data_IF_256758703148
#
_entry.id   IF_256758703148
#
_cell.length_a   1.000
_cell.length_b   1.000
_cell.length_c   1.000
_cell.angle_alpha   90.00
_cell.angle_beta   90.00
_cell.angle_gamma   90.00
#
_symmetry.space_group_name_H-M   'P 1'
#
loop_
_entity.id
_entity.type
_entity.pdbx_description
1 polymer ?
#
# COMPACT_ATOMS: atom_id res chain seq x y z
N UNK A 1 8.85 -38.10 -38.82
CA UNK A 1 9.14 -36.81 -39.24
C UNK A 1 7.64 -36.69 -38.61
N UNK A 2 6.99 -35.92 -37.63
CA UNK A 2 5.98 -35.18 -37.25
C UNK A 2 5.64 -33.88 -37.81
N UNK A 3 4.44 -33.80 -38.39
CA UNK A 3 3.74 -32.64 -39.31
C UNK A 3 3.97 -31.42 -37.96
N UNK A 4 3.54 -30.53 -38.17
CA UNK A 4 3.70 -28.73 -37.41
C UNK A 4 2.02 -28.98 -36.77
N UNK A 5 1.29 -29.60 -37.03
CA UNK A 5 -0.19 -29.49 -36.11
C UNK A 5 -0.24 -30.50 -35.45
N UNK A 6 0.50 -31.90 -36.01
CA UNK A 6 0.67 -32.82 -34.55
C UNK A 6 2.37 -32.22 -33.42
N UNK A 7 3.20 -31.50 -33.82
CA UNK A 7 3.64 -31.25 -32.62
C UNK A 7 3.37 -29.78 -32.11
N UNK A 8 1.88 -29.46 -32.64
CA UNK A 8 1.51 -28.29 -31.54
C UNK A 8 0.53 -28.80 -31.02
N UNK A 9 -0.10 -30.45 -31.77
CA UNK A 9 -1.36 -30.74 -30.32
C UNK A 9 -0.20 -31.20 -28.92
N UNK A 10 0.89 -32.12 -29.60
CA UNK A 10 1.48 -32.49 -28.28
C UNK A 10 2.05 -31.37 -26.88
N UNK A 11 2.44 -30.41 -28.04
CA UNK A 11 2.81 -29.11 -27.13
C UNK A 11 1.74 -28.76 -26.11
N UNK A 12 0.39 -29.04 -26.74
CA UNK A 12 -0.47 -28.10 -26.28
C UNK A 12 -1.15 -28.99 -24.98
N UNK A 13 -0.52 -30.16 -25.10
CA UNK A 13 -1.08 -31.66 -23.73
C UNK A 13 0.25 -31.55 -23.18
N UNK A 14 1.56 -30.90 -23.20
CA UNK A 14 2.14 -31.28 -22.11
C UNK A 14 2.03 -30.31 -21.22
N UNK A 15 1.86 -30.42 -20.01
CA UNK A 15 1.21 -29.61 -18.56
C UNK A 15 2.65 -29.90 -17.92
N UNK A 16 2.74 -28.17 -17.51
CA UNK A 16 4.27 -28.07 -16.81
C UNK A 16 4.05 -27.65 -15.47
N UNK A 17 4.02 -28.47 -14.46
CA UNK A 17 3.84 -28.02 -13.38
C UNK A 17 5.05 -27.02 -12.51
N UNK A 18 4.45 -26.23 -12.40
CA UNK A 18 5.44 -24.73 -12.06
C UNK A 18 5.34 -25.03 -10.25
N UNK A 19 6.33 -25.33 -10.05
CA UNK A 19 6.52 -25.36 -8.61
C UNK A 19 6.27 -23.93 -7.39
N UNK A 20 5.83 -24.24 -6.34
CA UNK A 20 5.47 -23.06 -5.31
C UNK A 20 6.91 -22.42 -4.67
N UNK A 21 7.52 -21.46 -4.71
CA UNK A 21 8.44 -20.77 -3.51
C UNK A 21 8.23 -19.96 -2.41
N UNK A 22 8.75 -19.34 -1.39
CA UNK A 22 8.36 -18.62 -0.53
C UNK A 22 9.53 -17.53 -0.75
N UNK A 23 9.32 -16.10 -0.80
CA UNK A 23 10.55 -14.79 -1.35
C UNK A 23 9.98 -13.85 -0.14
N UNK A 24 10.62 -12.78 -0.22
CA UNK A 24 10.10 -11.85 0.75
C UNK A 24 9.53 -10.89 -0.30
N UNK A 25 8.55 -10.05 0.44
CA UNK A 25 7.67 -9.48 -0.41
C UNK A 25 8.61 -8.57 -1.57
N UNK A 26 9.09 -7.31 -0.98
CA UNK A 26 9.93 -6.76 -1.92
C UNK A 26 10.56 -7.07 -2.81
N UNK A 27 11.52 -8.48 -3.30
CA UNK A 27 11.89 -8.93 -4.13
C UNK A 27 11.14 -9.63 -4.76
N UNK A 28 9.78 -9.49 -4.98
CA UNK A 28 8.85 -10.39 -5.72
C UNK A 28 8.07 -9.37 -7.18
N UNK A 29 8.68 -8.42 -7.13
CA UNK A 29 8.16 -7.86 -8.32
C UNK A 29 8.60 -8.41 -9.22
N UNK A 30 7.09 -8.28 -10.75
CA UNK A 30 7.16 -9.51 -11.89
C UNK A 30 7.16 -10.99 -11.44
N UNK A 31 7.37 -11.58 -10.13
CA UNK A 31 6.70 -12.62 -9.54
C UNK A 31 5.04 -13.40 -9.64
N UNK A 32 4.69 -14.14 -10.07
CA UNK A 32 3.15 -14.65 -10.05
C UNK A 32 2.74 -15.50 -8.65
N UNK A 33 2.13 -14.37 -8.16
CA UNK A 33 0.91 -15.32 -6.61
C UNK A 33 0.86 -16.74 -6.85
N UNK A 34 1.18 -17.64 -5.93
CA UNK A 34 0.70 -18.64 -6.25
C UNK A 34 -0.43 -18.80 -5.19
N UNK A 35 -0.62 -18.48 -4.55
CA UNK A 35 -1.95 -18.29 -3.49
C UNK A 35 -2.18 -16.51 -3.10
N UNK A 36 -3.91 -16.85 -2.68
CA UNK A 36 -4.34 -15.00 -2.08
C UNK A 36 -3.95 -14.53 -1.33
N UNK A 37 -3.64 -13.21 -1.10
CA UNK A 37 -2.55 -12.90 -0.01
C UNK A 37 -3.50 -12.22 0.36
N UNK A 38 -3.97 -12.23 1.96
CA UNK A 38 -4.93 -11.24 2.76
C UNK A 38 -4.07 -10.10 3.71
N UNK A 39 -5.10 -9.54 4.08
CA UNK A 39 -4.29 -8.55 5.31
C UNK A 39 -4.34 -9.21 6.40
N UNK A 40 -3.32 -8.98 7.51
CA UNK A 40 -3.39 -9.47 8.70
C UNK A 40 -3.78 -8.67 9.91
N UNK A 41 -4.09 -7.58 9.30
CA UNK A 41 -4.34 -6.37 9.90
C UNK A 41 -4.93 -5.39 9.76
N UNK A 42 -5.75 -4.42 10.55
CA UNK A 42 -6.31 -3.05 10.10
C UNK A 42 -5.73 -1.97 9.47
N UNK A 43 -5.77 -1.42 8.55
CA UNK A 43 -5.49 -0.58 8.13
C UNK A 43 -6.06 0.98 7.22
N UNK A 44 -5.93 1.96 8.04
CA UNK A 44 -4.78 2.57 9.31
C UNK A 44 -5.31 1.59 10.40
N UNK A 45 -4.01 1.36 11.08
CA UNK A 45 -4.58 0.51 12.69
C UNK A 45 -5.06 1.29 13.83
N UNK A 46 -5.59 2.64 14.09
CA UNK A 46 -6.42 3.49 15.18
C UNK A 46 -6.86 4.67 13.97
N UNK A 47 -7.94 5.09 14.60
CA UNK A 47 -8.43 6.27 14.42
C UNK A 47 -7.75 7.83 13.90
N UNK A 48 -7.15 8.34 12.86
CA UNK A 48 -5.89 8.93 12.99
C UNK A 48 -6.67 10.41 12.23
N UNK A 49 -6.21 11.19 12.30
CA UNK A 49 -6.45 13.01 11.85
C UNK A 49 -6.37 12.66 10.01
N UNK A 50 -7.22 13.49 9.57
CA UNK A 50 -7.15 13.28 8.52
C UNK A 50 -6.75 14.84 7.85
N UNK A 51 -6.70 15.44 8.66
CA UNK A 51 -6.07 17.19 8.27
C UNK A 51 -5.58 17.33 9.65
N UNK A 52 -4.53 18.12 9.42
CA UNK A 52 -3.34 19.34 10.51
C UNK A 52 -4.96 20.31 10.98
N UNK A 53 -5.12 19.92 12.98
CA UNK A 53 -5.77 20.86 13.29
C UNK A 53 -6.15 20.41 14.41
N UNK A 54 -7.45 20.35 15.12
CA UNK A 54 -7.92 20.38 16.56
C UNK A 54 -8.59 19.32 16.94
N UNK A 55 -8.26 18.50 17.36
CA UNK A 55 -9.14 17.24 17.87
C UNK A 55 -10.43 17.73 19.01
N UNK A 56 -11.38 17.56 18.87
CA UNK A 56 -12.84 18.02 19.96
C UNK A 56 -13.46 16.69 20.17
N UNK A 57 -14.07 16.62 20.93
CA UNK A 57 -15.97 15.98 21.23
C UNK A 57 -16.61 17.11 20.53
N UNK A 58 -17.14 16.24 19.58
CA UNK A 58 -18.54 16.73 19.10
C UNK A 58 -19.51 17.45 19.86
N UNK A 59 -20.08 16.12 20.54
CA UNK A 59 -20.79 16.25 22.07
C UNK A 59 -20.97 17.61 22.62
N UNK A 60 -19.95 18.35 22.64
CA UNK A 60 -19.45 19.20 23.30
C UNK A 60 -19.92 20.68 22.50
N UNK A 61 -20.21 20.63 21.39
CA UNK A 61 -20.57 21.66 20.23
C UNK A 61 -22.00 21.60 19.94
N UNK A 62 -22.79 21.28 20.21
CA UNK A 62 -23.98 20.75 20.06
C UNK A 62 -24.95 22.03 20.11
N UNK A 63 -24.71 22.88 21.02
CA UNK A 63 -25.66 24.14 22.00
C UNK A 63 -24.45 25.38 20.97
N UNK A 64 -23.63 25.21 20.43
CA UNK A 64 -22.71 26.60 20.26
C UNK A 64 -23.56 27.03 18.35
N UNK A 65 -23.27 28.07 18.44
CA UNK A 65 -23.64 28.77 17.41
C UNK A 65 -22.42 30.22 16.98
N UNK A 66 -23.02 30.99 15.84
CA UNK A 66 -22.43 32.65 15.96
C UNK A 66 -22.74 33.49 17.17
N UNK A 67 -23.63 33.55 17.39
CA UNK A 67 -24.08 33.76 18.77
C UNK A 67 -23.83 33.88 20.38
N UNK A 68 -23.29 32.33 20.09
CA UNK A 68 -23.28 31.59 21.37
C UNK A 68 -21.73 30.45 21.10
N UNK A 69 -20.63 31.61 20.72
CA UNK A 69 -19.05 30.77 20.74
C UNK A 69 -18.69 30.35 21.98
N UNK A 70 -18.11 29.28 21.92
CA UNK A 70 -16.89 28.51 23.17
C UNK A 70 -15.99 28.45 23.02
N UNK A 71 -14.91 28.68 23.88
CA UNK A 71 -13.55 28.38 23.96
C UNK A 71 -13.65 26.66 24.34
N UNK A 72 -12.62 26.39 23.93
CA UNK A 72 -11.93 24.82 23.81
C UNK A 72 -10.68 25.05 24.46
N UNK A 73 -10.26 24.96 25.60
CA UNK A 73 -8.50 24.70 25.93
C UNK A 73 -8.21 23.59 25.31
N UNK A 74 -6.90 24.36 24.23
CA UNK A 74 -5.37 23.65 24.08
C UNK A 74 -4.72 22.49 25.20
N UNK A 75 -5.53 21.43 25.70
CA UNK A 75 -4.53 20.63 26.46
C UNK A 75 -2.94 20.01 26.14
N UNK A 76 -2.83 19.70 25.00
CA UNK A 76 -1.72 19.42 24.47
C UNK A 76 -1.36 19.19 22.75
N UNK A 77 -0.41 18.51 22.21
CA UNK A 77 -0.24 18.64 20.56
C UNK A 77 0.43 16.99 20.61
N UNK A 78 -0.64 16.44 19.45
CA UNK A 78 -0.27 15.45 18.88
C UNK A 78 0.54 15.54 17.56
N UNK A 79 1.76 15.09 17.30
CA UNK A 79 2.78 15.21 15.66
C UNK A 79 2.05 13.33 15.27
N UNK A 80 2.45 13.41 13.98
CA UNK A 80 2.45 12.14 13.69
C UNK A 80 3.41 11.11 14.42
N UNK A 81 2.99 9.82 14.62
CA UNK A 81 3.88 9.06 15.28
C UNK A 81 4.28 9.50 16.56
N UNK A 82 3.46 9.94 16.82
CA UNK A 82 3.58 10.40 18.74
C UNK A 82 2.98 8.89 19.28
N UNK A 83 3.37 9.15 20.41
CA UNK A 83 2.64 7.74 21.87
C UNK A 83 1.26 8.11 22.12
N UNK A 84 0.41 7.76 22.02
CA UNK A 84 -0.73 8.03 22.12
C UNK A 84 -1.20 8.84 23.60
N UNK A 85 -2.12 9.73 23.13
CA UNK A 85 -2.24 10.67 24.39
C UNK A 85 -2.70 10.54 26.11
N UNK A 86 -2.45 10.26 26.63
CA UNK A 86 -2.65 9.69 28.08
C UNK A 86 -3.70 11.10 28.82
N UNK A 87 -3.37 11.94 28.71
CA UNK A 87 -3.84 13.15 29.64
C UNK A 87 -5.37 12.81 29.86
N UNK A 88 -6.19 12.79 31.14
CA UNK A 88 -7.68 13.01 30.89
C UNK A 88 -8.11 14.31 30.30
N UNK A 89 -9.32 13.69 29.85
CA UNK A 89 -10.06 15.00 28.66
C UNK A 89 -11.67 15.36 29.22
N UNK A 90 -11.28 16.65 29.67
CA UNK A 90 -12.88 17.26 30.10
C UNK A 90 -13.38 17.64 29.03
N UNK A 91 -14.63 18.24 29.40
CA UNK A 91 -15.87 19.28 28.68
C UNK A 91 -14.93 20.45 28.19
N UNK A 92 -14.58 20.50 26.63
CA UNK A 92 -14.47 21.96 26.21
C UNK A 92 -12.89 21.80 26.03
N UNK A 93 -12.38 20.55 26.22
CA UNK A 93 -11.00 20.68 26.14
C UNK A 93 -10.24 20.24 24.41
N UNK A 94 -9.49 20.78 23.71
CA UNK A 94 -8.85 20.22 22.56
C UNK A 94 -7.55 20.03 22.70
N UNK A 95 -7.49 19.15 21.46
CA UNK A 95 -5.72 18.94 21.48
C UNK A 95 -5.84 19.06 19.75
N UNK A 96 -4.26 19.99 19.88
CA UNK A 96 -3.41 20.14 18.27
C UNK A 96 -3.61 18.43 17.96
N UNK A 97 -3.88 18.28 16.43
CA UNK A 97 -2.93 17.13 15.90
C UNK A 97 -2.62 17.33 14.62
N UNK A 98 -1.48 17.25 14.47
CA UNK A 98 -1.02 16.81 12.82
C UNK A 98 -1.70 15.41 12.01
N UNK A 99 -1.67 15.81 10.51
CA UNK A 99 -2.08 14.70 9.81
C UNK A 99 -1.75 13.68 10.25
N UNK A 100 -2.69 11.92 10.20
CA UNK A 100 -1.58 11.05 10.72
C UNK A 100 -1.62 10.05 12.01
N UNK A 101 -2.02 11.70 13.13
CA UNK A 101 -1.80 11.70 14.54
C UNK A 101 -3.06 10.87 14.80
N UNK A 102 -2.46 9.90 16.02
CA UNK A 102 -3.66 9.06 16.59
C UNK A 102 -4.46 10.06 17.30
N UNK A 103 -5.96 9.57 16.84
CA UNK A 103 -7.31 10.22 17.48
C UNK A 103 -7.17 9.69 19.24
N UNK A 104 -7.08 11.00 20.18
CA UNK A 104 -7.27 10.19 21.49
C UNK A 104 -8.58 10.06 22.18
N UNK A 105 -8.62 9.10 22.74
CA UNK A 105 -9.88 8.35 23.25
C UNK A 105 -10.71 9.68 23.72
N UNK A 106 -12.20 9.61 23.76
CA UNK A 106 -13.18 10.80 24.19
C UNK A 106 -13.03 12.06 23.10
N UNK A 107 -12.49 12.05 22.18
CA UNK A 107 -12.39 13.02 20.63
C UNK A 107 -13.10 12.18 19.77
N UNK A 108 -13.77 12.86 18.99
CA UNK A 108 -14.56 12.45 17.81
C UNK A 108 -14.48 13.07 16.38
N UNK A 109 -14.01 14.07 16.27
CA UNK A 109 -14.12 14.98 15.14
C UNK A 109 -12.78 16.00 15.25
N UNK A 110 -12.36 15.85 14.48
CA UNK A 110 -11.47 17.18 13.82
C UNK A 110 -12.03 18.29 13.19
N UNK A 111 -11.08 19.48 13.82
CA UNK A 111 -11.42 20.96 13.01
C UNK A 111 -9.98 20.99 12.39
N UNK A 112 -10.10 21.40 11.13
CA UNK A 112 -9.70 22.13 10.44
C UNK A 112 -8.10 23.26 11.08
N UNK A 113 -6.97 23.34 11.17
CA UNK A 113 -6.31 24.32 11.39
C UNK A 113 -7.08 25.83 10.68
N UNK A 114 -7.30 25.74 9.18
CA UNK A 114 -8.06 26.77 8.93
C UNK A 114 -9.10 27.08 9.28
N UNK A 115 -9.92 26.70 9.84
CA UNK A 115 -11.24 26.78 10.56
C UNK A 115 -11.39 27.50 11.66
N UNK A 116 -10.05 27.51 12.30
CA UNK A 116 -9.78 28.43 13.65
C UNK A 116 -9.57 29.55 14.31
N UNK A 117 -10.04 30.12 15.45
CA UNK A 117 -9.85 31.54 15.69
C UNK A 117 -9.09 30.50 16.87
N UNK A 118 -7.81 31.44 17.05
CA UNK A 118 -7.20 31.36 18.39
C UNK A 118 -7.84 31.99 19.25
N UNK A 119 -7.64 32.03 21.02
CA UNK A 119 -8.02 32.70 21.60
C UNK A 119 -6.70 32.91 22.99
N UNK A 120 -6.87 34.09 23.60
CA UNK A 120 -7.61 35.37 22.76
C UNK A 120 -7.28 36.10 21.94
N UNK A 121 -5.88 35.30 21.53
CA UNK A 121 -5.01 36.03 20.05
C UNK A 121 -4.53 34.68 19.54
N UNK A 122 -3.93 35.14 18.11
CA UNK A 122 -2.77 34.10 17.94
C UNK A 122 -1.77 33.87 18.20
N UNK A 123 -1.28 34.86 19.23
CA UNK A 123 0.37 34.87 19.30
C UNK A 123 0.17 33.78 21.15
N UNK A 124 -0.72 34.04 21.72
CA UNK A 124 -1.15 33.28 23.28
C UNK A 124 -2.78 32.19 22.65
N UNK A 125 -1.49 31.48 22.24
CA UNK A 125 -2.69 30.02 21.87
C UNK A 125 -2.63 29.01 23.07
N UNK A 126 -3.49 29.90 23.98
CA UNK A 126 -4.08 28.76 24.92
C UNK A 126 -5.05 28.17 24.74
N UNK A 127 -6.08 28.40 23.79
CA UNK A 127 -7.07 27.88 23.54
C UNK A 127 -8.17 28.32 21.80
N UNK A 128 -9.12 27.91 21.38
CA UNK A 128 -9.42 27.89 20.23
C UNK A 128 -11.02 28.23 20.67
N UNK A 129 -11.55 29.10 19.72
CA UNK A 129 -12.90 29.30 20.04
C UNK A 129 -13.87 29.02 18.40
N UNK A 130 -14.79 28.22 19.23
CA UNK A 130 -15.50 27.58 18.23
C UNK A 130 -16.83 27.85 17.94
N UNK A 131 -17.02 28.37 17.24
CA UNK A 131 -19.05 29.47 16.81
C UNK A 131 -19.62 28.74 16.31
N UNK A 132 -19.21 27.24 15.50
CA UNK A 132 -20.55 26.60 15.09
C UNK A 132 -20.31 24.89 15.72
N UNK A 133 -22.06 24.36 15.49
CA UNK A 133 -21.71 22.76 15.92
C UNK A 133 -20.99 21.91 14.58
N UNK A 134 -20.62 21.58 15.45
CA UNK A 134 -19.61 20.72 14.47
C UNK A 134 -20.06 18.92 14.63
N UNK A 135 -20.09 18.12 13.22
CA UNK A 135 -20.45 17.14 13.20
C UNK A 135 -19.55 15.54 13.67
N UNK A 136 -19.91 14.94 13.97
CA UNK A 136 -19.60 13.82 14.52
C UNK A 136 -18.47 12.71 13.59
N UNK A 137 -17.66 12.62 13.39
CA UNK A 137 -16.77 11.62 12.58
C UNK A 137 -16.06 13.02 11.67
N UNK A 138 -16.10 14.32 11.92
CA UNK A 138 -15.12 14.96 10.53
C UNK A 138 -13.65 14.60 10.36
N UNK A 139 -13.35 14.87 9.35
CA UNK A 139 -11.91 14.96 9.11
C UNK A 139 -10.75 13.49 9.99
N UNK A 140 -11.71 12.23 10.28
CA UNK A 140 -11.38 11.24 11.30
C UNK A 140 -10.96 10.43 10.02
N UNK A 141 -9.82 9.78 9.58
CA UNK A 141 -9.66 8.69 9.02
C UNK A 141 -9.72 7.33 9.72
N UNK A 142 -10.79 6.73 9.42
CA UNK A 142 -11.06 5.38 10.34
C UNK A 142 -9.95 4.36 10.87
N UNK A 143 -9.85 3.74 11.74
CA UNK A 143 -8.97 2.08 11.56
C UNK A 143 -9.60 1.40 10.64
N UNK A 144 -8.95 0.40 9.56
CA UNK A 144 -9.22 -0.24 8.34
C UNK A 144 -10.47 0.36 7.44
N UNK A 145 -10.19 1.35 7.44
CA UNK A 145 -10.51 2.39 6.13
C UNK A 145 -9.93 2.00 4.49
N UNK A 146 -8.60 1.75 4.41
CA UNK A 146 -7.93 1.01 3.85
C UNK A 146 -7.91 -0.54 3.34
N UNK A 147 -7.88 -1.10 4.05
CA UNK A 147 -7.72 -2.86 4.48
C UNK A 147 -8.11 -2.76 5.69
N UNK A 148 -9.51 -4.04 6.05
CA UNK A 148 -9.84 -4.76 7.15
C UNK A 148 -8.88 -5.80 7.04
N UNK A 149 -8.33 -6.24 8.43
CA UNK A 149 -7.91 -7.81 8.63
C UNK A 149 -9.27 -8.73 7.93
N UNK A 150 -8.22 -9.39 7.32
CA UNK A 150 -8.86 -10.54 6.16
C UNK A 150 -9.46 -10.04 4.58
N UNK A 151 -9.09 -8.74 4.71
CA UNK A 151 -9.49 -8.39 3.28
C UNK A 151 -8.55 -8.87 2.32
N UNK A 152 -9.03 -9.28 0.86
CA UNK A 152 -7.84 -9.76 0.00
C UNK A 152 -6.98 -8.70 -0.39
N UNK A 153 -6.06 -8.67 -0.58
CA UNK A 153 -4.88 -8.11 -0.63
C UNK A 153 -4.45 -8.07 -2.19
N UNK A 154 -4.03 -9.52 -2.54
CA UNK A 154 -3.26 -9.82 -3.85
C UNK A 154 -4.01 -11.62 -4.30
N UNK A 155 -5.13 -11.53 -5.14
CA UNK A 155 -5.65 -13.31 -6.05
C UNK A 155 -4.48 -13.48 -6.44
N UNK A 156 -4.56 -15.21 -5.85
CA UNK A 156 -3.77 -15.97 -6.85
C UNK A 156 -3.54 -15.85 -8.12
N UNK A 157 -2.27 -16.18 -9.13
CA UNK A 157 -2.29 -16.36 -10.09
C UNK A 157 -2.32 -14.64 -10.66
N UNK A 158 -1.65 -13.42 -9.39
CA UNK A 158 -1.53 -12.05 -10.22
C UNK A 158 -0.04 -12.17 -10.57
N UNK A 159 0.07 -11.32 -11.27
CA UNK A 159 1.65 -10.92 -11.46
C UNK A 159 1.74 -8.98 -10.79
N UNK A 160 2.86 -9.62 -9.94
CA UNK A 160 3.24 -8.32 -8.60
C UNK A 160 3.90 -7.26 -9.56
N UNK A 161 3.31 -6.28 -9.25
CA UNK A 161 3.23 -4.85 -9.86
C UNK A 161 3.81 -3.69 -8.59
N UNK A 162 4.69 -2.45 -9.20
CA UNK A 162 5.31 -2.20 -7.57
C UNK A 162 4.19 -1.35 -6.77
N UNK A 163 3.02 -1.23 -7.29
CA UNK A 163 1.56 -1.05 -6.30
C UNK A 163 1.51 -2.16 -5.20
N UNK A 164 1.58 -3.39 -5.87
CA UNK A 164 1.39 -4.72 -4.89
C UNK A 164 2.58 -4.26 -3.65
N UNK A 165 3.37 -4.50 -4.35
CA UNK A 165 4.48 -4.02 -3.53
C UNK A 165 4.80 -2.91 -2.15
N UNK A 166 4.04 -1.72 -2.35
CA UNK A 166 3.70 -0.57 -1.96
C UNK A 166 2.38 -1.82 -0.83
N UNK A 167 1.45 -1.85 -1.14
CA UNK A 167 0.69 -2.92 -0.51
C UNK A 167 1.20 -3.88 1.00
N UNK A 168 1.68 -4.67 0.29
CA UNK A 168 2.37 -5.54 1.23
C UNK A 168 3.24 -5.13 2.17
N UNK A 169 4.01 -4.33 1.90
CA UNK A 169 4.99 -3.21 2.86
C UNK A 169 4.13 -2.29 3.92
N UNK A 170 3.02 -1.41 3.19
CA UNK A 170 2.28 -0.87 4.55
C UNK A 170 1.29 -2.06 5.17
N UNK A 171 1.03 -3.28 4.92
CA UNK A 171 0.65 -3.94 5.93
C UNK A 171 1.18 -4.68 6.45
N UNK A 172 2.62 -4.61 6.34
CA UNK A 172 3.74 -5.88 6.93
C UNK A 172 3.94 -7.00 6.67
N UNK A 173 3.34 -7.53 5.59
CA UNK A 173 3.64 -8.71 4.78
C UNK A 173 4.96 -8.79 4.42
N UNK A 174 5.93 -9.56 5.35
CA UNK A 174 7.43 -10.05 4.97
C UNK A 174 7.12 -10.86 3.57
N UNK A 175 6.89 -12.05 3.78
CA UNK A 175 6.92 -13.37 2.64
C UNK A 175 5.40 -13.39 1.97
N UNK A 176 5.80 -13.89 1.03
CA UNK A 176 4.55 -14.61 0.30
C UNK A 176 5.15 -15.35 -0.65
N UNK A 177 4.43 -16.66 -1.18
CA UNK A 177 4.05 -17.25 -1.97
C UNK A 177 3.61 -17.17 -3.28
N UNK A 178 5.16 -17.61 -4.62
CA UNK A 178 4.89 -17.23 -5.80
C UNK A 178 5.16 -18.84 -6.67
N UNK A 179 5.03 -18.45 -7.76
CA UNK A 179 5.16 -19.84 -8.85
C UNK A 179 7.05 -19.06 -8.82
N UNK A 180 7.84 -20.86 -8.69
CA UNK A 180 9.03 -20.38 -9.14
C UNK A 180 9.61 -19.86 -10.32
N UNK A 181 10.62 -19.31 -10.51
CA UNK A 181 10.96 -19.10 -11.82
C UNK A 181 11.12 -20.54 -13.13
N UNK A 182 10.98 -19.98 -14.20
CA UNK A 182 10.74 -21.42 -15.08
C UNK A 182 12.74 -22.03 -15.41
N UNK A 183 13.35 -22.71 -15.59
CA UNK A 183 14.54 -22.55 -16.03
C UNK A 183 14.32 -23.09 -17.73
N UNK A 184 14.40 -21.91 -18.92
CA UNK A 184 14.36 -22.22 -20.03
C UNK A 184 15.61 -22.92 -20.80
N UNK A 185 16.18 -24.12 -21.48
CA UNK A 185 17.40 -24.63 -22.15
C UNK A 185 17.03 -24.09 -23.83
N UNK A 186 17.56 -23.46 -24.43
CA UNK A 186 17.63 -23.17 -25.75
C UNK A 186 18.70 -23.79 -26.58
N UNK A 187 18.47 -24.40 -27.72
CA UNK A 187 19.17 -25.38 -28.46
C UNK A 187 19.25 -24.78 -29.83
N UNK A 188 20.28 -24.47 -30.41
CA UNK A 188 20.33 -23.97 -31.70
C UNK A 188 20.80 -25.32 -31.85
N UNK A 189 20.10 -26.04 -32.92
CA UNK A 189 20.64 -27.58 -34.14
C UNK A 189 20.80 -26.67 -35.47
N UNK A 190 21.58 -27.45 -35.71
CA UNK A 190 22.45 -27.12 -37.45
C UNK A 190 24.10 -27.40 -37.67
N UNK A 191 24.22 -27.94 -38.62
CA UNK A 191 26.14 -27.73 -38.96
C UNK A 191 26.35 -26.60 -39.66
N UNK A 192 25.50 -25.57 -40.03
CA UNK A 192 25.57 -24.44 -40.88
C UNK A 192 25.91 -23.59 -39.28
N UNK A 193 25.15 -23.57 -38.19
CA UNK A 193 25.34 -22.52 -37.55
C UNK A 193 26.04 -22.68 -36.53
N UNK A 194 26.91 -21.48 -36.46
CA UNK A 194 28.47 -21.13 -35.73
C UNK A 194 28.30 -19.98 -34.61
N UNK A 195 28.94 -19.99 -33.25
CA UNK A 195 29.24 -19.17 -32.73
C UNK A 195 30.45 -18.35 -32.35
N UNK A 196 31.22 -18.42 -33.89
CA UNK A 196 32.69 -17.89 -34.35
C UNK A 196 32.32 -16.58 -34.63
N UNK A 197 32.94 -15.94 -34.33
CA UNK A 197 33.14 -14.12 -35.39
C UNK A 197 33.06 -14.26 -36.72
N UNK A 198 34.27 -15.44 -37.32
CA UNK A 198 34.42 -15.30 -38.37
C UNK A 198 33.63 -16.73 -39.28
N UNK A 199 33.10 -16.48 -40.08
CA UNK A 199 32.19 -18.03 -40.60
C UNK A 199 32.35 -18.19 -42.12
N UNK A 200 32.50 -19.31 -42.70
CA UNK A 200 32.36 -19.56 -44.53
C UNK A 200 30.28 -18.99 -44.54
N UNK A 201 31.23 -18.96 -46.20
CA UNK A 201 30.06 -19.18 -46.86
C UNK A 201 28.72 -19.39 -46.78
N UNK A 202 29.04 -20.72 -46.25
CA UNK A 202 28.11 -21.78 -46.28
C UNK A 202 27.27 -22.00 -44.54
N UNK A 203 27.83 -20.92 -44.01
CA UNK A 203 28.16 -21.14 -42.31
C UNK A 203 27.19 -19.86 -41.55
N UNK A 204 25.77 -19.86 -41.06
CA UNK A 204 25.16 -18.65 -40.20
C UNK A 204 25.45 -18.21 -39.18
N UNK A 205 24.95 -17.13 -38.48
CA UNK A 205 25.65 -16.67 -36.81
C UNK A 205 24.36 -17.15 -35.97
N UNK A 206 24.70 -18.05 -35.09
CA UNK A 206 24.02 -18.10 -34.05
C UNK A 206 23.25 -17.26 -33.59
N UNK A 207 22.22 -16.28 -34.15
CA UNK A 207 21.74 -15.28 -34.02
C UNK A 207 20.06 -15.61 -33.18
N UNK A 208 19.76 -16.57 -33.23
CA UNK A 208 18.74 -16.88 -32.33
C UNK A 208 19.01 -17.33 -30.90
N UNK A 209 19.61 -18.15 -30.38
CA UNK A 209 20.01 -18.13 -28.98
C UNK A 209 20.75 -16.34 -28.53
N UNK A 210 20.90 -16.03 -28.78
CA UNK A 210 21.12 -14.17 -28.59
C UNK A 210 19.72 -13.04 -28.32
N UNK A 211 19.18 -13.81 -29.59
CA UNK A 211 18.04 -12.97 -29.52
C UNK A 211 17.24 -13.68 -28.28
N UNK A 212 16.71 -15.06 -28.23
CA UNK A 212 16.02 -15.77 -26.90
C UNK A 212 16.43 -15.38 -26.00
N UNK A 213 17.97 -14.88 -25.24
CA UNK A 213 18.33 -14.56 -24.40
C UNK A 213 18.55 -13.56 -23.91
N UNK A 214 17.83 -12.58 -24.88
CA UNK A 214 17.86 -11.18 -24.60
C UNK A 214 16.59 -10.59 -24.13
N UNK A 215 15.34 -11.47 -24.16
CA UNK A 215 13.93 -11.71 -24.06
C UNK A 215 13.78 -11.90 -22.44
N UNK A 216 14.86 -12.63 -22.09
CA UNK A 216 14.94 -12.99 -20.18
C UNK A 216 14.34 -11.84 -19.78
N UNK A 217 14.75 -10.29 -19.58
CA UNK A 217 14.57 -9.46 -19.09
C UNK A 217 13.24 -8.57 -18.83
N UNK A 218 12.37 -9.23 -19.71
CA UNK A 218 11.15 -8.48 -20.10
C UNK A 218 10.23 -9.90 -19.79
N UNK A 219 10.55 -11.07 -19.75
CA UNK A 219 9.67 -12.63 -19.27
C UNK A 219 9.89 -13.16 -17.96
N UNK A 220 8.99 -13.85 -17.77
CA UNK A 220 9.09 -14.32 -16.00
C UNK A 220 10.23 -15.60 -16.55
N UNK A 221 10.92 -16.05 -16.44
CA UNK A 221 11.73 -17.14 -16.58
C UNK A 221 13.23 -16.71 -15.93
#
# INVERSE_FOLDING_TARGET
MISYEQSKKILKKAVIKIKDESIVSVSSLNRVTSSNIYSKINYPTSDNAAFDGFAVNSSDTKKISKKLPKEFKIIGSIAAGSKPFKKKIKKFDAVEIMTGGVLPKGFDTIIPIEQIIFYPNKTKKNSILISKKISKNNHVRFKGSDYKKNDLVIKKSTIIHPNHILALKTLGIKNIKVKKKINILFFSTGNEISNKDSISDWQVRNSNAYYIRSLNNNFLF
#
